data_IF_084664452079
#
_entry.id   IF_084664452079
#
_cell.length_a   1.000
_cell.length_b   1.000
_cell.length_c   1.000
_cell.angle_alpha   90.00
_cell.angle_beta   90.00
_cell.angle_gamma   90.00
#
_symmetry.space_group_name_H-M   'P 1'
#
loop_
_entity.id
_entity.type
_entity.pdbx_description
1 polymer ?
#
# COMPACT_ATOMS: atom_id res chain seq x y z
N UNK A 1 -3.10 -4.18 -20.29
CA UNK A 1 -3.49 -3.79 -19.15
C UNK A 1 -2.37 -3.15 -18.84
N UNK A 2 -2.21 -2.37 -17.32
CA UNK A 2 -1.34 -1.99 -16.63
C UNK A 2 -0.49 -3.56 -16.04
N UNK A 3 0.84 -3.38 -15.90
CA UNK A 3 1.46 -4.69 -15.31
C UNK A 3 1.19 -4.25 -13.94
N UNK A 4 0.89 -5.62 -13.71
CA UNK A 4 0.42 -5.45 -12.00
C UNK A 4 1.80 -5.43 -11.34
N UNK A 5 2.71 -5.61 -11.61
CA UNK A 5 3.70 -5.02 -10.55
C UNK A 5 4.83 -4.44 -11.69
N UNK A 6 5.62 -3.30 -10.80
CA UNK A 6 6.92 -2.91 -11.12
C UNK A 6 7.65 -2.64 -10.31
N UNK A 7 8.92 -2.44 -10.88
CA UNK A 7 10.23 -2.45 -9.54
C UNK A 7 10.68 -0.81 -10.15
N UNK A 8 10.95 -0.41 -9.11
CA UNK A 8 11.43 1.07 -9.13
C UNK A 8 12.93 0.79 -7.90
N UNK A 9 13.92 2.02 -8.20
CA UNK A 9 15.39 1.58 -7.53
C UNK A 9 15.47 3.60 -6.70
N UNK A 10 15.37 3.61 -5.92
CA UNK A 10 15.31 5.14 -5.10
C UNK A 10 16.18 5.12 -4.71
N UNK A 11 17.38 6.33 -4.34
CA UNK A 11 18.39 6.77 -3.95
C UNK A 11 17.90 7.55 -3.05
N UNK A 12 18.75 8.34 -1.65
CA UNK A 12 18.57 9.31 -1.00
C UNK A 12 19.96 9.78 -0.34
N UNK A 13 19.78 10.82 0.00
CA UNK A 13 20.87 11.16 0.56
C UNK A 13 21.00 11.04 2.18
N UNK A 14 22.12 10.58 2.50
CA UNK A 14 22.04 10.53 3.97
C UNK A 14 21.50 11.64 5.82
N UNK A 15 20.46 10.68 6.25
CA UNK A 15 19.78 11.36 6.99
C UNK A 15 18.45 12.25 6.67
N UNK A 16 18.11 12.32 5.07
CA UNK A 16 16.85 12.10 4.61
C UNK A 16 15.78 11.11 4.74
N UNK A 17 14.54 11.28 4.31
CA UNK A 17 13.77 10.61 4.58
C UNK A 17 13.53 10.09 2.94
N UNK A 18 12.43 8.78 2.55
CA UNK A 18 12.30 8.39 1.04
C UNK A 18 10.84 9.69 1.07
N UNK A 19 10.12 10.12 1.68
CA UNK A 19 9.18 11.19 1.10
C UNK A 19 8.10 10.53 0.84
N UNK A 20 7.49 9.21 1.71
CA UNK A 20 6.02 8.21 1.81
C UNK A 20 5.68 8.25 3.04
N UNK A 21 4.39 8.90 2.68
CA UNK A 21 3.43 8.46 3.83
C UNK A 21 2.90 7.10 3.38
N UNK A 22 3.18 6.04 4.32
CA UNK A 22 2.94 4.83 4.55
C UNK A 22 1.74 3.87 5.61
N UNK A 23 0.67 3.26 5.19
CA UNK A 23 -0.23 2.74 6.15
C UNK A 23 0.39 1.19 6.30
N UNK A 24 0.42 0.58 7.46
CA UNK A 24 0.93 -0.37 7.59
C UNK A 24 -0.07 -1.13 8.27
N UNK A 25 -1.19 -0.98 8.08
CA UNK A 25 -2.47 -1.92 8.81
C UNK A 25 -2.46 -2.90 8.75
N UNK A 26 -2.04 -3.82 7.20
CA UNK A 26 -2.05 -5.06 7.03
C UNK A 26 -1.28 -6.09 7.54
N UNK A 27 0.05 -5.29 8.27
CA UNK A 27 1.20 -5.89 8.82
C UNK A 27 1.88 -6.43 7.60
N UNK A 28 1.27 -7.17 6.09
CA UNK A 28 2.56 -7.85 5.13
C UNK A 28 3.15 -6.86 4.46
N UNK A 29 2.10 -5.75 3.66
CA UNK A 29 2.44 -4.40 2.69
C UNK A 29 2.43 -3.62 3.17
N UNK A 30 3.38 -2.45 2.16
CA UNK A 30 3.14 -0.81 2.77
C UNK A 30 1.97 -0.23 2.15
N UNK A 31 1.27 0.22 1.86
CA UNK A 31 0.04 1.07 1.16
C UNK A 31 0.65 2.61 1.17
N UNK A 32 0.69 2.81 -0.14
CA UNK A 32 1.14 4.38 0.48
C UNK A 32 0.21 5.38 -0.04
N UNK A 33 -0.04 6.34 1.29
CA UNK A 33 -1.36 7.04 1.15
C UNK A 33 -0.75 8.41 0.32
N UNK A 34 0.31 8.88 0.42
CA UNK A 34 0.91 10.00 -0.15
C UNK A 34 2.01 9.40 -0.47
N UNK A 35 2.48 10.87 -1.36
CA UNK A 35 4.28 10.73 -1.84
C UNK A 35 4.29 12.38 -1.38
N UNK A 36 5.18 12.50 -0.89
CA UNK A 36 5.80 13.97 -0.58
C UNK A 36 6.99 14.35 -0.66
N UNK A 37 7.44 15.80 -0.19
CA UNK A 37 8.48 15.75 -0.66
C UNK A 37 9.77 15.24 -0.20
N UNK A 38 10.82 14.53 -1.65
CA UNK A 38 11.80 13.69 -1.04
C UNK A 38 12.00 12.80 -2.87
N UNK A 39 12.56 11.76 -2.47
CA UNK A 39 13.41 10.94 -3.53
C UNK A 39 12.55 10.13 -4.52
N UNK A 40 11.43 10.13 -3.79
CA UNK A 40 9.83 9.25 -4.67
C UNK A 40 9.30 10.17 -5.54
N UNK A 41 9.21 11.66 -4.97
CA UNK A 41 9.03 12.76 -5.38
C UNK A 41 9.21 13.15 -6.81
N UNK A 42 10.67 13.32 -6.94
CA UNK A 42 11.96 13.39 -7.36
C UNK A 42 11.70 12.46 -8.57
N UNK A 43 11.99 11.23 -8.17
CA UNK A 43 12.01 10.06 -8.99
C UNK A 43 10.41 10.21 -9.92
N UNK A 44 9.45 10.66 -9.86
CA UNK A 44 8.29 10.60 -10.02
C UNK A 44 7.83 11.80 -11.35
N UNK A 45 8.54 13.33 -10.83
CA UNK A 45 8.98 14.19 -11.81
C UNK A 45 9.31 13.64 -13.46
N UNK A 46 10.18 12.52 -12.98
CA UNK A 46 10.99 12.16 -14.50
C UNK A 46 10.76 11.02 -14.66
N UNK A 47 9.75 9.92 -14.14
CA UNK A 47 9.50 8.62 -14.54
C UNK A 47 8.44 8.87 -15.46
N UNK A 48 8.11 7.84 -16.28
CA UNK A 48 6.85 7.90 -17.01
C UNK A 48 5.72 7.48 -16.33
N UNK A 49 4.32 7.80 -17.05
CA UNK A 49 3.14 7.97 -16.04
C UNK A 49 2.95 6.45 -15.47
N UNK A 50 3.07 5.66 -16.45
CA UNK A 50 3.24 4.31 -15.98
C UNK A 50 4.27 3.28 -14.56
N UNK A 51 5.13 3.88 -14.55
CA UNK A 51 6.51 3.39 -13.71
C UNK A 51 6.30 4.10 -12.23
N UNK A 52 5.88 5.84 -12.60
CA UNK A 52 5.34 6.50 -11.05
C UNK A 52 4.98 6.23 -9.92
N UNK A 53 5.37 6.01 -8.76
CA UNK A 53 4.65 5.47 -7.74
C UNK A 53 3.69 6.85 -6.75
N UNK A 54 2.72 5.64 -6.82
CA UNK A 54 0.63 7.37 -6.75
C UNK A 54 0.39 7.01 -5.31
N UNK A 55 -0.22 7.09 -4.75
CA UNK A 55 -1.24 7.20 -4.03
C UNK A 55 -2.10 5.80 -4.23
N UNK A 56 -2.46 5.17 -3.17
CA UNK A 56 -3.59 3.34 -3.66
C UNK A 56 -2.44 2.74 -4.11
N UNK A 57 -1.19 2.71 -4.72
CA UNK A 57 -0.12 1.49 -5.14
C UNK A 57 0.64 0.87 -3.66
N UNK A 58 0.60 -0.20 -3.65
CA UNK A 58 1.50 -1.39 -2.75
C UNK A 58 2.60 -1.71 -2.81
N UNK A 59 3.57 -1.24 -1.77
CA UNK A 59 4.84 -2.07 -1.80
C UNK A 59 4.98 -3.10 -1.38
N UNK A 60 5.05 -4.52 -2.10
CA UNK A 60 5.07 -5.63 -1.50
C UNK A 60 6.11 -6.35 -1.29
N UNK A 61 7.32 -5.27 -1.58
CA UNK A 61 8.61 -6.08 -1.63
C UNK A 61 9.75 -4.62 -1.24
N UNK A 62 10.99 -4.77 -0.34
CA UNK A 62 11.63 -3.45 -0.26
C UNK A 62 13.16 -4.27 -0.07
N UNK A 63 13.85 -4.16 -1.11
CA UNK A 63 15.65 -5.03 -1.09
C UNK A 63 15.29 -6.72 -1.11
N UNK A 64 14.02 -7.25 -1.45
CA UNK A 64 13.81 -8.43 -1.55
C UNK A 64 13.19 -9.18 -0.13
N UNK A 65 13.24 -8.00 0.82
CA UNK A 65 12.18 -8.22 2.47
C UNK A 65 10.48 -8.03 2.19
N UNK A 66 9.95 -9.01 2.39
CA UNK A 66 8.66 -9.12 2.22
C UNK A 66 7.42 -9.89 3.55
N UNK A 67 5.94 -9.43 3.57
CA UNK A 67 5.24 -10.07 4.47
C UNK A 67 5.67 -9.39 5.58
N UNK A 68 6.22 -8.60 6.06
CA UNK A 68 6.70 -8.44 7.23
C UNK A 68 6.80 -6.25 7.12
N UNK A 69 5.76 -5.94 7.77
CA UNK A 69 5.44 -4.38 7.20
C UNK A 69 7.22 -3.29 8.13
N UNK A 70 7.07 -3.90 9.37
CA UNK A 70 8.63 -3.96 10.15
C UNK A 70 9.50 -3.75 9.41
N UNK A 71 9.97 -4.89 9.14
CA UNK A 71 11.33 -5.41 8.39
C UNK A 71 11.57 -4.92 7.08
N UNK A 72 10.37 -4.36 5.96
CA UNK A 72 10.08 -3.73 5.25
C UNK A 72 10.84 -2.17 5.23
N UNK A 73 10.18 -1.24 6.69
CA UNK A 73 10.47 0.02 7.22
C UNK A 73 11.85 -0.10 7.59
N UNK A 74 12.63 -1.28 8.25
CA UNK A 74 14.16 -1.48 8.65
C UNK A 74 15.10 -0.55 7.26
N UNK A 75 14.60 -1.18 6.20
CA UNK A 75 15.02 -1.28 4.85
C UNK A 75 15.15 0.31 4.60
N UNK A 76 13.95 1.17 4.50
CA UNK A 76 13.71 2.29 4.65
C UNK A 76 14.75 3.17 5.54
N UNK A 77 15.11 2.68 6.54
CA UNK A 77 15.53 3.37 7.96
C UNK A 77 17.11 3.14 7.37
N UNK A 78 17.37 2.06 7.41
CA UNK A 78 19.00 1.58 7.32
C UNK A 78 19.82 1.89 5.99
N UNK A 79 19.23 1.76 4.88
CA UNK A 79 19.56 1.85 3.56
C UNK A 79 19.66 3.29 3.08
N UNK A 80 20.18 3.65 2.25
CA UNK A 80 20.38 4.80 1.29
C UNK A 80 19.93 4.59 -0.11
N UNK A 81 19.62 3.27 -0.47
CA UNK A 81 19.33 2.97 -2.10
C UNK A 81 18.85 1.62 -1.93
N UNK A 82 17.41 1.38 -1.90
CA UNK A 82 16.02 0.77 -1.70
C UNK A 82 15.12 0.19 -3.08
N UNK A 83 15.35 -0.58 -3.56
CA UNK A 83 15.02 -1.45 -5.03
C UNK A 83 13.26 -1.51 -4.25
N UNK A 84 11.88 -1.14 -4.64
CA UNK A 84 10.72 -1.44 -4.41
C UNK A 84 10.26 -2.15 -4.97
N UNK A 85 9.35 -2.84 -4.79
CA UNK A 85 8.45 -3.91 -5.87
C UNK A 85 6.96 -3.29 -5.41
N UNK A 86 6.07 -3.10 -6.58
CA UNK A 86 5.04 -1.80 -6.11
C UNK A 86 3.92 -2.63 -7.33
N UNK A 87 2.91 -2.95 -6.70
CA UNK A 87 1.53 -3.15 -7.14
C UNK A 87 0.56 -2.23 -7.51
N UNK A 88 -0.01 -2.51 -8.61
CA UNK A 88 -1.02 -1.07 -8.52
C UNK A 88 -2.20 -2.35 -8.22
N UNK A 89 -2.91 -1.48 -7.56
CA UNK A 89 -4.17 -1.70 -6.74
C UNK A 89 -5.11 -1.40 -8.09
N UNK A 90 -5.99 -2.67 -8.24
CA UNK A 90 -7.08 -2.59 -9.26
C UNK A 90 -8.51 -2.10 -8.45
N UNK A 91 -8.71 -0.87 -9.02
CA UNK A 91 -10.04 -0.45 -8.37
C UNK A 91 -10.97 -1.45 -9.08
N UNK A 92 -11.61 -2.08 -8.00
CA UNK A 92 -13.18 -2.64 -8.20
C UNK A 92 -14.55 -2.17 -7.60
N UNK A 93 -15.56 -2.27 -8.34
CA UNK A 93 -16.74 -2.16 -7.85
C UNK A 93 -17.41 -3.19 -6.92
N UNK A 94 -17.46 -3.33 -5.64
CA UNK A 94 -18.09 -4.67 -5.20
C UNK A 94 -19.50 -4.46 -4.59
N UNK A 95 -21.12 -5.19 -5.13
CA UNK A 95 -21.92 -4.73 -4.77
C UNK A 95 -22.51 -5.54 -3.83
N UNK A 96 -22.71 -5.19 -3.17
CA UNK A 96 -23.51 -6.19 -1.40
C UNK A 96 -25.31 -5.96 -1.71
N UNK A 97 -25.89 -7.07 -1.62
CA UNK A 97 -26.79 -7.22 -1.54
C UNK A 97 -27.40 -7.21 -0.15
N UNK A 98 -28.46 -6.80 0.54
CA UNK A 98 -28.84 -7.12 1.76
C UNK A 98 -30.27 -7.43 1.51
N UNK A 99 -30.62 -8.40 1.96
CA UNK A 99 -31.79 -9.41 2.33
C UNK A 99 -32.59 -8.50 3.06
N UNK A 100 -32.59 -8.03 4.14
CA UNK A 100 -33.20 -6.85 5.39
C UNK A 100 -32.18 -5.66 5.43
N UNK A 101 -32.97 -4.48 5.56
CA UNK A 101 -31.99 -3.06 5.92
C UNK A 101 -30.99 -3.47 7.30
N UNK A 102 -31.56 -4.39 8.35
CA UNK A 102 -31.03 -4.37 9.35
C UNK A 102 -29.82 -5.00 9.43
N UNK A 103 -30.11 -6.00 8.23
CA UNK A 103 -28.56 -7.05 8.53
C UNK A 103 -27.76 -6.76 8.51
N UNK A 104 -26.28 -7.06 9.16
CA UNK A 104 -25.20 -7.15 9.06
C UNK A 104 -24.62 -7.55 7.33
N UNK A 105 -23.67 -6.89 6.93
CA UNK A 105 -23.23 -6.73 5.67
C UNK A 105 -21.88 -8.23 5.95
N UNK A 106 -21.55 -8.62 7.29
CA UNK A 106 -20.70 -9.71 7.63
C UNK A 106 -19.34 -9.08 6.84
N UNK A 107 -18.78 -7.83 7.07
CA UNK A 107 -17.62 -7.04 6.45
C UNK A 107 -17.22 -7.31 8.10
N UNK A 108 -15.87 -7.63 7.85
CA UNK A 108 -14.73 -7.85 9.03
C UNK A 108 -13.68 -6.83 8.58
N UNK A 109 -13.48 -5.87 10.05
CA UNK A 109 -12.59 -4.74 10.06
C UNK A 109 -11.41 -4.76 10.71
N UNK A 110 -10.47 -4.21 11.10
CA UNK A 110 -9.44 -4.22 12.10
C UNK A 110 -10.18 -3.76 13.35
N UNK A 111 -10.11 -3.97 14.77
CA UNK A 111 -10.40 -3.18 15.75
C UNK A 111 -10.13 -2.22 16.05
N UNK A 112 -8.65 -1.41 15.37
CA UNK A 112 -8.89 0.25 15.69
C UNK A 112 -8.18 -0.01 14.02
N UNK A 113 -9.37 0.56 13.14
CA UNK A 113 -8.68 1.10 11.88
C UNK A 113 -7.93 2.40 12.19
N UNK A 114 -6.88 2.47 11.46
CA UNK A 114 -5.55 3.60 11.46
C UNK A 114 -5.88 3.86 9.76
N UNK A 115 -4.89 5.75 9.74
CA UNK A 115 -5.14 5.74 8.62
C UNK A 115 -6.18 6.41 7.99
N UNK A 116 -5.83 6.91 6.86
CA UNK A 116 -7.11 6.81 5.68
C UNK A 116 -7.76 6.12 4.33
N UNK A 117 -7.08 4.97 4.89
CA UNK A 117 -7.35 3.32 4.27
C UNK A 117 -8.81 2.13 5.44
N UNK A 118 -9.67 1.93 5.15
CA UNK A 118 -10.35 0.61 5.80
C UNK A 118 -9.69 -0.54 4.81
N UNK A 119 -9.38 -1.06 6.24
CA UNK A 119 -8.66 -2.69 5.52
C UNK A 119 -10.01 -3.81 5.87
N UNK A 120 -10.32 -4.59 5.12
CA UNK A 120 -10.62 -5.60 5.05
C UNK A 120 -10.39 -6.56 5.47
N UNK A 121 -10.72 -7.53 6.68
CA UNK A 121 -10.13 -8.51 7.16
C UNK A 121 -10.28 -9.93 6.71
N UNK A 122 -12.06 -10.27 6.86
CA UNK A 122 -12.69 -11.02 5.75
C UNK A 122 -13.96 -10.75 5.96
N UNK A 123 -14.63 -11.45 5.51
CA UNK A 123 -16.61 -12.10 5.33
C UNK A 123 -16.77 -13.13 6.39
N UNK A 124 -17.77 -12.48 7.01
CA UNK A 124 -18.49 -13.78 7.50
C UNK A 124 -19.52 -14.81 7.22
N UNK A 125 -19.29 -15.42 7.15
CA UNK A 125 -20.33 -16.87 6.29
C UNK A 125 -21.87 -16.78 6.19
N UNK A 126 -22.16 -15.73 7.53
CA UNK A 126 -23.49 -15.43 7.66
C UNK A 126 -24.01 -14.03 7.21
N UNK A 127 -23.22 -13.56 6.75
CA UNK A 127 -23.54 -11.85 5.87
C UNK A 127 -23.52 -11.81 4.89
N UNK A 128 -24.81 -11.72 4.15
CA UNK A 128 -25.45 -10.82 2.93
C UNK A 128 -25.54 -12.40 2.20
N UNK A 129 -26.18 -12.81 1.61
CA UNK A 129 -27.08 -13.82 0.49
C UNK A 129 -27.25 -12.69 -0.52
#
# INVERSE_FOLDING_TARGET
GPKPEVTVTIEKEAQKSFGLDLDTQDNTALYVLEVKDGPFLEYNATAVPEVQVKPNDVIVSVNGVTGSTDDMLKQFRQELKVECKIRRSILCSVIFDRGDANSALGIQFPEKPQGDLLLVRGFEAEGAA
#
